data_IF_625993583333
#
_entry.id   IF_625993583333
#
_cell.length_a   1.000
_cell.length_b   1.000
_cell.length_c   1.000
_cell.angle_alpha   90.00
_cell.angle_beta   90.00
_cell.angle_gamma   90.00
#
_symmetry.space_group_name_H-M   'P 1'
#
loop_
_entity.id
_entity.type
_entity.pdbx_description
1 polymer ?
#
# COMPACT_ATOMS: atom_id res chain seq x y z
N UNK A 1 4.20 29.13 45.65
CA UNK A 1 3.66 27.52 45.63
C UNK A 1 5.27 26.48 45.54
N UNK A 2 5.20 25.51 46.33
CA UNK A 2 6.71 24.91 45.99
C UNK A 2 6.25 23.64 45.00
N UNK A 3 7.46 23.55 44.08
CA UNK A 3 7.51 22.90 43.42
C UNK A 3 7.57 21.56 43.85
N UNK A 4 7.83 20.65 42.69
CA UNK A 4 8.32 18.82 42.71
C UNK A 4 9.70 18.84 42.97
N UNK A 5 10.50 20.15 42.71
CA UNK A 5 12.24 19.90 42.86
C UNK A 5 12.41 20.86 44.65
N UNK A 6 11.57 21.97 44.82
CA UNK A 6 11.85 22.36 46.47
C UNK A 6 11.85 21.43 47.03
N UNK A 7 10.52 20.23 46.87
CA UNK A 7 10.31 19.11 47.77
C UNK A 7 11.59 18.14 47.70
N UNK A 8 12.20 17.94 46.87
CA UNK A 8 13.16 17.38 46.85
C UNK A 8 14.26 17.49 47.50
N UNK A 9 14.70 19.08 47.02
CA UNK A 9 15.53 19.13 47.85
C UNK A 9 15.73 19.68 49.44
N UNK A 10 14.40 20.02 49.66
CA UNK A 10 13.84 19.51 51.41
C UNK A 10 14.58 18.37 51.37
N UNK A 11 14.16 17.15 51.12
CA UNK A 11 14.41 15.85 51.54
C UNK A 11 15.77 15.71 51.76
N UNK A 12 16.49 15.64 50.50
CA UNK A 12 17.75 15.77 50.33
C UNK A 12 18.99 16.54 51.30
N UNK A 13 18.74 17.58 51.31
CA UNK A 13 19.10 18.55 52.48
C UNK A 13 19.06 18.03 53.94
N UNK A 14 17.77 17.04 53.95
CA UNK A 14 17.60 16.47 55.36
C UNK A 14 18.07 15.09 55.74
N UNK A 15 18.27 14.41 54.65
CA UNK A 15 19.21 13.53 54.66
C UNK A 15 20.94 13.57 54.84
N UNK A 16 20.89 14.52 53.73
CA UNK A 16 22.32 15.11 54.55
C UNK A 16 22.98 15.84 55.64
N UNK A 17 21.87 15.23 57.07
CA UNK A 17 21.41 15.86 58.02
C UNK A 17 21.71 17.37 58.83
N UNK A 18 21.20 17.95 57.47
CA UNK A 18 21.11 19.96 57.44
C UNK A 18 19.54 19.93 58.94
N UNK A 19 19.93 20.93 59.66
CA UNK A 19 18.87 21.42 60.77
C UNK A 19 17.71 22.06 59.90
N UNK A 20 16.71 21.93 60.38
CA UNK A 20 14.90 22.50 59.80
C UNK A 20 15.22 24.24 59.85
N UNK A 21 16.23 24.77 60.42
CA UNK A 21 16.33 25.90 60.55
C UNK A 21 17.21 27.01 59.11
N UNK A 22 18.69 25.58 59.05
CA UNK A 22 19.46 25.33 58.23
C UNK A 22 18.54 25.75 56.53
N UNK A 23 18.18 24.18 56.45
CA UNK A 23 17.13 24.32 55.46
C UNK A 23 16.52 25.34 54.99
N UNK A 24 15.63 25.85 55.91
CA UNK A 24 14.24 27.14 55.81
C UNK A 24 15.56 28.46 55.71
N UNK A 25 16.20 28.93 55.73
CA UNK A 25 17.70 29.66 55.75
C UNK A 25 17.92 29.80 54.33
N UNK A 26 18.58 28.26 53.58
CA UNK A 26 18.76 27.90 52.61
C UNK A 26 18.18 28.16 51.38
N UNK A 27 16.66 27.92 51.55
CA UNK A 27 15.69 27.59 50.49
C UNK A 27 14.96 28.78 50.57
N UNK A 28 15.14 29.51 51.51
CA UNK A 28 14.45 30.77 51.67
C UNK A 28 13.00 30.61 52.13
N UNK A 29 12.43 29.34 52.96
CA UNK A 29 10.95 29.23 53.50
C UNK A 29 11.13 29.17 54.78
N UNK A 30 9.92 29.29 54.98
CA UNK A 30 9.38 29.09 56.10
C UNK A 30 9.46 27.89 57.34
N UNK A 31 10.13 28.24 58.03
CA UNK A 31 10.81 26.67 58.83
C UNK A 31 9.67 25.48 59.09
N UNK A 32 8.06 25.94 59.11
CA UNK A 32 6.87 25.12 59.63
C UNK A 32 6.23 25.26 58.06
N UNK A 33 7.18 25.64 56.82
CA UNK A 33 6.99 24.81 55.81
C UNK A 33 7.94 23.83 55.34
N UNK A 34 9.04 23.93 56.13
CA UNK A 34 9.88 22.77 55.87
C UNK A 34 9.44 21.32 56.31
N UNK A 35 8.78 21.97 57.81
CA UNK A 35 8.28 20.68 58.40
C UNK A 35 6.83 19.91 58.01
N UNK A 36 6.06 20.92 57.64
CA UNK A 36 5.19 20.10 56.47
C UNK A 36 5.61 19.21 55.91
N UNK A 37 6.72 19.55 54.97
CA UNK A 37 6.58 18.56 53.69
C UNK A 37 7.89 17.92 54.11
N UNK A 38 8.39 18.00 55.08
CA UNK A 38 9.18 16.51 55.54
C UNK A 38 8.08 15.45 56.00
N UNK A 39 6.67 15.50 56.54
CA UNK A 39 5.85 15.25 56.92
C UNK A 39 5.20 14.48 56.33
N UNK A 40 4.52 15.39 54.97
CA UNK A 40 3.49 15.03 54.16
C UNK A 40 4.06 14.49 52.64
N UNK A 41 3.56 13.56 52.13
CA UNK A 41 4.14 13.21 50.73
C UNK A 41 3.38 14.24 50.15
N UNK A 42 4.23 15.10 48.80
CA UNK A 42 4.19 15.76 47.32
C UNK A 42 2.23 15.10 47.04
N UNK A 43 1.39 16.19 47.85
CA UNK A 43 -0.07 15.99 47.18
C UNK A 43 0.19 16.89 45.48
N UNK A 44 -0.53 16.81 44.47
CA UNK A 44 -0.93 17.43 43.53
C UNK A 44 -1.70 18.06 43.96
N UNK A 45 -2.15 19.33 44.15
CA UNK A 45 -3.09 20.66 44.18
C UNK A 45 -4.22 20.33 43.61
N UNK A 46 -4.98 19.74 44.35
CA UNK A 46 -6.43 19.35 43.78
C UNK A 46 -7.31 20.99 44.99
N UNK A 47 -7.46 21.68 43.81
CA UNK A 47 -8.59 23.13 44.00
C UNK A 47 -10.09 22.05 44.73
N UNK A 48 -10.38 22.24 45.77
CA UNK A 48 -11.55 21.97 46.87
C UNK A 48 -12.91 21.80 45.98
N UNK A 49 -13.10 22.99 45.54
CA UNK A 49 -14.21 23.45 44.48
C UNK A 49 -13.75 23.93 43.54
N UNK A 50 -13.42 23.25 42.61
CA UNK A 50 -13.07 23.66 41.01
C UNK A 50 -14.15 24.71 40.35
N UNK A 51 -14.14 25.98 39.79
CA UNK A 51 -15.29 26.35 39.15
C UNK A 51 -16.33 25.48 38.07
N UNK A 52 -17.36 26.29 38.09
CA UNK A 52 -17.90 25.28 36.94
C UNK A 52 -17.62 25.81 35.75
N UNK A 53 -17.64 24.02 34.58
CA UNK A 53 -16.78 24.36 33.50
C UNK A 53 -17.71 24.52 32.58
N UNK A 54 -17.92 25.65 31.85
CA UNK A 54 -19.24 25.26 30.29
C UNK A 54 -19.84 24.17 29.84
N UNK A 55 -18.38 23.09 29.80
CA UNK A 55 -19.06 21.78 28.94
C UNK A 55 -19.79 21.00 30.71
N UNK A 56 -19.84 21.55 31.47
CA UNK A 56 -20.13 20.42 32.68
C UNK A 56 -21.97 20.25 32.66
N UNK A 57 -22.41 21.37 31.82
CA UNK A 57 -24.20 21.32 31.41
C UNK A 57 -24.33 20.11 30.65
N UNK A 58 -23.38 19.83 29.31
CA UNK A 58 -23.63 18.84 28.52
C UNK A 58 -22.40 17.59 28.56
N UNK A 59 -22.33 17.04 29.59
CA UNK A 59 -21.46 16.01 30.24
C UNK A 59 -22.71 14.91 29.99
N UNK A 60 -23.72 15.11 30.69
CA UNK A 60 -24.51 13.86 30.48
C UNK A 60 -25.08 13.58 28.68
N UNK A 61 -25.57 14.55 27.70
CA UNK A 61 -25.25 14.37 26.63
C UNK A 61 -24.39 13.74 26.22
N UNK A 62 -23.36 14.32 26.55
CA UNK A 62 -21.66 13.69 26.06
C UNK A 62 -21.43 12.25 26.10
N UNK A 63 -21.87 11.54 27.30
CA UNK A 63 -22.10 10.64 27.80
C UNK A 63 -22.71 9.40 27.31
N UNK A 64 -24.02 9.81 26.84
CA UNK A 64 -24.98 9.22 26.19
C UNK A 64 -24.54 9.14 24.76
N UNK A 65 -23.94 9.76 24.08
CA UNK A 65 -23.41 10.31 22.68
C UNK A 65 -22.05 9.11 22.79
N UNK A 66 -21.11 9.06 23.30
CA UNK A 66 -20.48 8.23 24.01
C UNK A 66 -20.19 6.42 23.70
N UNK A 67 -21.84 5.81 24.57
CA UNK A 67 -22.42 5.07 24.73
C UNK A 67 -22.84 4.70 23.82
N UNK A 68 -23.21 5.49 22.94
CA UNK A 68 -23.84 4.88 21.53
C UNK A 68 -22.76 4.96 20.38
N UNK A 69 -21.58 4.93 20.89
CA UNK A 69 -20.74 4.35 19.79
C UNK A 69 -19.54 5.96 19.35
N UNK A 70 -20.36 6.98 19.32
CA UNK A 70 -19.99 8.41 18.52
C UNK A 70 -18.53 8.63 19.85
N UNK A 71 -17.40 8.37 18.75
CA UNK A 71 -16.04 8.37 19.77
C UNK A 71 -14.99 9.53 19.38
N UNK A 72 -15.78 10.10 17.94
CA UNK A 72 -14.68 11.45 17.18
C UNK A 72 -15.13 12.58 18.25
N UNK A 73 -14.45 13.11 18.62
CA UNK A 73 -14.33 14.82 19.62
C UNK A 73 -14.67 15.96 18.80
N UNK A 74 -14.37 16.08 17.55
CA UNK A 74 -15.10 16.61 16.36
C UNK A 74 -16.52 16.63 15.93
N UNK A 75 -17.08 15.82 15.96
CA UNK A 75 -18.42 15.36 15.87
C UNK A 75 -19.18 15.21 17.21
N UNK A 76 -18.58 15.31 18.21
CA UNK A 76 -19.25 15.43 19.37
C UNK A 76 -19.38 17.01 19.87
N UNK A 77 -18.53 17.69 19.18
CA UNK A 77 -17.80 19.31 19.00
C UNK A 77 -19.31 20.06 18.47
N UNK A 78 -19.44 19.67 17.60
CA UNK A 78 -20.49 19.88 16.47
C UNK A 78 -21.62 19.77 16.86
N UNK A 79 -22.24 18.71 17.88
CA UNK A 79 -23.39 18.31 18.30
C UNK A 79 -23.54 19.04 19.20
N UNK A 80 -23.10 19.28 20.42
CA UNK A 80 -23.63 20.24 21.29
C UNK A 80 -22.78 21.64 20.85
N UNK A 81 -22.16 22.84 20.25
CA UNK A 81 -22.42 23.73 19.53
C UNK A 81 -23.71 23.84 19.33
N UNK A 82 -24.47 22.76 18.32
CA UNK A 82 -26.03 22.79 17.58
C UNK A 82 -26.86 23.03 19.05
N UNK A 83 -26.34 23.10 20.40
CA UNK A 83 -26.90 22.75 21.30
C UNK A 83 -26.97 24.15 22.26
N UNK A 84 -25.76 24.86 21.47
CA UNK A 84 -25.74 26.60 22.17
C UNK A 84 -24.07 26.50 23.00
N UNK A 85 -23.57 25.02 22.90
CA UNK A 85 -21.89 25.11 23.68
C UNK A 85 -20.87 26.18 22.78
N UNK A 86 -20.65 27.48 23.63
CA UNK A 86 -19.63 28.37 23.10
C UNK A 86 -18.21 27.98 23.52
N UNK A 87 -17.92 26.85 24.27
CA UNK A 87 -16.71 26.60 24.73
C UNK A 87 -15.30 25.90 23.37
N UNK A 88 -14.55 25.79 23.76
CA UNK A 88 -13.10 25.49 22.97
C UNK A 88 -13.18 23.63 22.86
N UNK A 89 -12.48 23.70 22.15
CA UNK A 89 -12.56 21.61 21.90
C UNK A 89 -11.45 21.03 22.81
N UNK A 90 -10.34 21.71 23.48
CA UNK A 90 -9.66 21.62 24.23
C UNK A 90 -10.65 21.00 25.57
N UNK A 91 -11.57 22.30 26.08
CA UNK A 91 -12.26 21.54 27.29
C UNK A 91 -13.24 20.42 27.33
N UNK A 92 -13.58 20.10 25.76
CA UNK A 92 -14.31 18.55 25.71
C UNK A 92 -13.48 17.85 25.42
N UNK A 93 -12.31 18.13 24.60
CA UNK A 93 -11.07 16.73 24.70
C UNK A 93 -11.04 16.22 26.41
N UNK A 94 -10.68 17.10 27.05
CA UNK A 94 -10.22 17.00 28.17
C UNK A 94 -11.46 15.79 29.47
N UNK A 95 -12.68 16.70 29.05
CA UNK A 95 -14.12 16.00 29.65
C UNK A 95 -14.23 14.64 28.81
N UNK A 96 -13.47 14.06 27.77
CA UNK A 96 -14.17 12.75 27.04
C UNK A 96 -12.88 11.66 27.43
N UNK A 97 -11.47 12.43 27.92
CA UNK A 97 -10.45 11.38 28.12
C UNK A 97 -10.85 10.34 29.21
N UNK A 98 -11.04 10.88 30.44
CA UNK A 98 -11.53 9.97 31.11
C UNK A 98 -12.23 8.69 30.55
N UNK A 99 -13.12 8.74 29.84
CA UNK A 99 -14.05 7.68 29.12
C UNK A 99 -13.10 7.14 28.17
N UNK A 100 -12.23 7.50 27.44
CA UNK A 100 -10.81 6.86 26.69
C UNK A 100 -10.02 5.62 27.52
N UNK A 101 -9.81 6.28 28.72
CA UNK A 101 -8.95 5.41 29.50
C UNK A 101 -9.87 4.17 29.64
N UNK A 102 -11.32 5.11 30.56
CA UNK A 102 -11.95 3.77 30.85
C UNK A 102 -12.27 2.47 29.73
N UNK A 103 -12.26 2.89 28.63
CA UNK A 103 -12.23 1.94 27.54
C UNK A 103 -11.08 1.40 27.14
N UNK A 104 -10.12 1.69 27.42
CA UNK A 104 -8.61 1.14 27.40
C UNK A 104 -8.43 0.26 28.45
N UNK A 105 -8.72 0.09 29.40
CA UNK A 105 -8.40 -0.82 30.71
C UNK A 105 -9.35 -2.30 30.63
N UNK A 106 -9.88 -2.79 29.13
CA UNK A 106 -9.90 -4.03 28.89
C UNK A 106 -8.64 -4.41 28.64
N UNK A 107 -8.28 -5.15 30.03
CA UNK A 107 -7.19 -6.28 29.83
C UNK A 107 -7.31 -7.42 28.41
N UNK A 108 -6.45 -7.31 27.78
CA UNK A 108 -6.20 -8.39 26.67
C UNK A 108 -5.71 -9.42 26.69
N UNK A 109 -5.61 -10.80 26.36
CA UNK A 109 -5.02 -11.70 26.26
C UNK A 109 -4.04 -11.48 25.47
N UNK A 110 -2.43 -11.41 25.47
CA UNK A 110 -1.83 -11.37 24.31
C UNK A 110 -1.73 -12.57 23.49
N UNK A 111 -1.86 -12.77 22.08
CA UNK A 111 -2.18 -14.05 21.66
C UNK A 111 -0.62 -14.75 21.02
N UNK A 112 0.09 -15.43 21.54
CA UNK A 112 1.30 -16.08 21.23
C UNK A 112 0.90 -17.61 20.08
N UNK A 113 1.88 -17.34 19.40
CA UNK A 113 1.64 -18.49 17.81
C UNK A 113 2.58 -19.76 18.28
N UNK A 114 2.76 -21.33 18.15
CA UNK A 114 3.53 -21.62 17.95
C UNK A 114 4.46 -21.55 16.64
N UNK A 115 5.63 -22.18 17.18
CA UNK A 115 6.85 -22.01 15.87
C UNK A 115 6.18 -22.33 14.44
N UNK A 116 6.11 -21.79 12.95
CA UNK A 116 5.49 -22.54 12.33
C UNK A 116 4.07 -21.82 11.60
N UNK A 117 3.14 -21.60 13.14
CA UNK A 117 1.60 -21.49 12.88
C UNK A 117 1.25 -20.41 11.96
N UNK A 118 1.79 -19.15 12.37
CA UNK A 118 1.21 -17.90 11.95
C UNK A 118 2.51 -17.11 11.19
N UNK A 119 2.52 -16.55 10.56
CA UNK A 119 2.85 -14.57 10.17
C UNK A 119 1.77 -13.91 9.99
N UNK A 120 1.76 -12.91 9.57
CA UNK A 120 1.04 -11.03 9.54
C UNK A 120 1.54 -10.42 8.36
N UNK A 121 1.14 -10.03 7.89
CA UNK A 121 1.04 -9.33 6.70
C UNK A 121 0.47 -8.35 6.82
N UNK A 122 0.72 -6.79 6.78
CA UNK A 122 0.58 -5.83 6.44
C UNK A 122 1.04 -4.82 5.60
N UNK A 123 0.61 -3.84 4.90
CA UNK A 123 0.78 -2.53 4.81
C UNK A 123 1.39 -1.06 4.94
N UNK A 124 1.72 -0.42 4.95
CA UNK A 124 2.27 0.90 6.06
C UNK A 124 2.18 2.05 4.43
N UNK A 125 1.52 2.85 4.45
CA UNK A 125 1.89 4.14 3.88
C UNK A 125 3.21 4.83 4.47
N UNK A 126 4.08 5.32 2.85
CA UNK A 126 5.17 6.33 3.62
C UNK A 126 5.76 7.77 2.80
N UNK A 127 4.49 8.13 2.50
CA UNK A 127 4.39 9.36 1.65
C UNK A 127 3.75 9.08 0.17
N UNK A 128 4.93 9.77 -0.44
CA UNK A 128 5.26 9.91 -2.05
C UNK A 128 6.50 10.02 -2.49
N UNK A 129 6.72 9.66 -3.08
CA UNK A 129 8.08 10.00 -4.08
C UNK A 129 8.16 9.38 -5.62
N UNK A 130 8.32 10.51 -6.33
CA UNK A 130 8.11 10.09 -7.95
C UNK A 130 6.78 10.79 -8.58
N UNK A 131 6.04 11.27 -7.68
CA UNK A 131 4.24 11.67 -7.78
C UNK A 131 3.42 10.47 -7.67
N UNK A 132 4.09 9.42 -7.14
CA UNK A 132 3.10 8.24 -6.78
C UNK A 132 3.18 8.14 -5.24
N UNK A 133 2.53 7.11 -5.09
CA UNK A 133 2.70 7.22 -3.29
C UNK A 133 3.47 5.92 -3.04
N UNK A 134 4.36 5.94 -1.70
CA UNK A 134 5.12 4.80 -1.79
C UNK A 134 4.71 4.28 -0.64
N UNK A 135 4.31 2.83 -0.56
CA UNK A 135 4.35 1.92 0.50
C UNK A 135 4.81 1.00 0.90
N UNK A 136 5.16 0.54 1.85
CA UNK A 136 5.79 -0.58 2.90
C UNK A 136 4.89 -1.94 2.83
N UNK A 137 5.53 -3.01 2.44
CA UNK A 137 4.83 -3.97 2.53
C UNK A 137 5.70 -5.01 3.79
N UNK A 138 5.06 -5.26 4.58
CA UNK A 138 5.96 -6.16 5.82
C UNK A 138 5.33 -7.28 6.29
N UNK A 139 5.93 -8.18 6.47
CA UNK A 139 5.78 -9.68 6.53
C UNK A 139 6.08 -9.88 7.97
N UNK A 140 5.80 -10.46 9.44
CA UNK A 140 6.17 -10.85 9.97
C UNK A 140 5.68 -12.27 10.67
N UNK A 141 6.85 -12.81 11.12
CA UNK A 141 6.58 -14.57 11.35
C UNK A 141 6.09 -14.33 13.36
N UNK A 142 5.32 -15.12 13.27
CA UNK A 142 4.65 -14.47 14.85
C UNK A 142 5.31 -15.46 16.17
N UNK A 143 5.73 -16.32 15.50
CA UNK A 143 7.01 -16.93 16.69
C UNK A 143 8.43 -16.14 16.99
N UNK A 144 9.30 -16.35 15.90
CA UNK A 144 10.43 -15.73 15.74
C UNK A 144 10.43 -14.54 16.22
N UNK A 145 9.78 -13.59 15.73
CA UNK A 145 9.70 -12.51 15.16
C UNK A 145 10.69 -12.20 14.08
N UNK A 146 11.30 -12.90 13.16
CA UNK A 146 11.69 -12.36 12.03
C UNK A 146 10.60 -11.50 11.00
N UNK A 147 11.37 -10.64 10.74
CA UNK A 147 10.34 -9.49 9.76
C UNK A 147 10.93 -8.83 8.73
N UNK A 148 10.41 -9.42 7.71
CA UNK A 148 10.48 -8.84 6.32
C UNK A 148 9.82 -7.28 5.65
N UNK A 149 10.66 -6.46 4.67
CA UNK A 149 10.02 -5.08 4.77
C UNK A 149 10.31 -4.87 3.20
N UNK A 150 9.69 -4.62 2.53
CA UNK A 150 9.89 -3.92 0.75
C UNK A 150 8.96 -3.11 0.34
N UNK A 151 9.88 -1.92 -0.42
CA UNK A 151 8.74 -0.97 -0.08
C UNK A 151 8.20 -0.96 -2.18
N UNK A 152 7.27 -0.59 -2.40
CA UNK A 152 6.57 -0.36 -3.30
C UNK A 152 5.62 0.59 -4.61
N UNK A 153 5.43 0.82 -5.06
CA UNK A 153 4.62 2.17 -5.48
C UNK A 153 3.22 1.79 -6.04
N UNK A 154 3.07 0.39 -5.97
CA UNK A 154 1.14 -0.13 -6.04
C UNK A 154 0.94 -1.01 -4.82
N UNK A 155 0.04 -1.13 -4.55
CA UNK A 155 -0.59 -2.13 -3.70
C UNK A 155 -1.69 -3.21 -3.97
N UNK A 156 -1.48 -3.22 -5.28
CA UNK A 156 -2.52 -3.98 -6.34
C UNK A 156 -1.97 -5.71 -6.05
N UNK A 157 -3.01 -6.48 -6.20
CA UNK A 157 -2.93 -8.25 -6.22
C UNK A 157 -1.63 -8.18 -6.46
N UNK A 158 -1.09 -7.87 -7.96
CA UNK A 158 0.00 -8.48 -8.59
C UNK A 158 1.14 -8.08 -7.54
N UNK A 159 1.46 -6.91 -6.87
CA UNK A 159 2.39 -6.42 -6.38
C UNK A 159 2.30 -6.85 -4.70
N UNK A 160 1.28 -7.13 -4.00
CA UNK A 160 0.88 -7.66 -3.14
C UNK A 160 1.73 -9.11 -2.82
N UNK A 161 1.25 -10.04 -4.56
CA UNK A 161 1.73 -11.35 -4.45
C UNK A 161 3.37 -11.49 -4.24
N UNK A 162 3.83 -10.54 -5.14
CA UNK A 162 5.45 -10.32 -5.37
C UNK A 162 5.99 -10.30 -4.10
N UNK A 163 5.60 -9.33 -3.45
CA UNK A 163 5.94 -9.18 -2.24
C UNK A 163 5.94 -10.16 -1.17
N UNK A 164 5.37 -11.17 -1.21
CA UNK A 164 5.18 -12.62 -0.38
C UNK A 164 5.66 -13.36 -0.72
N UNK A 165 5.94 -13.40 -2.07
CA UNK A 165 7.02 -14.52 -2.84
C UNK A 165 8.48 -13.78 -2.27
N UNK A 166 8.77 -12.71 -2.36
CA UNK A 166 10.22 -12.25 -1.45
C UNK A 166 9.97 -12.08 -0.88
N UNK A 167 8.89 -12.15 0.55
CA UNK A 167 9.02 -12.39 1.83
C UNK A 167 9.14 -13.90 2.03
N UNK A 168 8.60 -14.87 1.36
CA UNK A 168 8.88 -16.36 1.85
C UNK A 168 9.81 -16.74 1.20
N UNK A 169 10.55 -16.79 0.05
CA UNK A 169 12.28 -16.45 0.04
C UNK A 169 12.86 -16.11 1.03
N UNK A 170 12.63 -15.00 1.68
CA UNK A 170 13.64 -14.22 2.54
C UNK A 170 13.73 -15.45 3.87
N UNK A 171 12.61 -15.87 4.10
CA UNK A 171 12.08 -16.79 5.08
C UNK A 171 12.71 -18.43 4.79
N UNK A 172 13.01 -18.80 3.34
CA UNK A 172 13.15 -19.96 3.09
C UNK A 172 11.76 -20.62 3.40
N UNK A 173 10.70 -19.88 3.56
CA UNK A 173 9.36 -21.12 3.97
C UNK A 173 8.11 -20.22 4.26
N UNK A 174 7.13 -20.87 4.20
CA UNK A 174 5.82 -20.18 4.51
C UNK A 174 5.61 -20.87 5.67
N UNK A 175 4.44 -20.07 6.86
CA UNK A 175 3.84 -20.43 7.67
C UNK A 175 2.97 -21.20 7.14
N UNK A 176 1.82 -21.98 8.25
CA UNK A 176 0.58 -22.66 8.03
C UNK A 176 -0.41 -21.40 7.73
N UNK A 177 -0.53 -20.41 8.46
CA UNK A 177 -1.44 -19.22 7.99
C UNK A 177 -0.75 -18.11 7.99
N UNK A 178 -1.91 -17.44 7.14
CA UNK A 178 -1.09 -16.09 6.68
C UNK A 178 -2.15 -14.95 7.32
N UNK A 179 -1.87 -14.32 8.57
CA UNK A 179 -3.16 -13.47 8.73
C UNK A 179 -3.11 -11.91 7.86
N UNK A 180 -4.06 -11.34 7.44
CA UNK A 180 -4.23 -9.97 7.20
C UNK A 180 -5.32 -9.16 7.64
N UNK A 181 -5.20 -7.60 7.36
CA UNK A 181 -6.75 -7.12 7.31
C UNK A 181 -7.34 -7.21 6.20
N UNK A 182 -8.47 -7.00 5.94
CA UNK A 182 -9.80 -6.99 5.04
C UNK A 182 -9.50 -5.71 4.26
N UNK A 183 -7.98 -6.04 3.91
CA UNK A 183 -7.72 -5.39 2.21
C UNK A 183 -8.58 -6.05 0.88
N UNK A 184 -9.11 -5.36 -0.17
CA UNK A 184 -10.02 -5.72 -1.19
C UNK A 184 -8.78 -6.67 -2.27
N UNK A 185 -7.69 -6.50 -2.30
CA UNK A 185 -6.80 -7.31 -2.65
C UNK A 185 -6.67 -8.67 -2.49
N UNK A 186 -7.14 -9.19 -0.90
CA UNK A 186 -7.21 -10.43 -0.45
C UNK A 186 -8.64 -10.67 -0.11
N UNK A 187 -9.56 -9.58 0.18
CA UNK A 187 -11.27 -9.84 0.59
C UNK A 187 -11.78 -9.25 -0.43
N UNK A 188 -12.83 -9.65 -1.24
CA UNK A 188 -13.82 -9.02 -2.09
C UNK A 188 -14.89 -8.32 -1.01
N UNK A 189 -15.45 -9.73 -0.57
CA UNK A 189 -16.67 -8.87 0.44
C UNK A 189 -16.79 -9.96 1.48
N UNK A 190 -18.14 -10.23 2.66
CA UNK A 190 -18.32 -10.80 3.40
C UNK A 190 -19.64 -10.55 3.35
N UNK A 191 -20.57 -12.11 2.46
CA UNK A 191 -22.02 -12.33 2.47
C UNK A 191 -22.86 -13.55 3.52
N UNK A 192 -23.88 -13.17 3.93
CA UNK A 192 -24.61 -14.49 4.77
C UNK A 192 -22.79 -15.07 6.25
N UNK A 193 -22.36 -14.56 6.47
CA UNK A 193 -21.08 -14.87 7.48
C UNK A 193 -20.03 -15.30 6.34
N UNK A 194 -19.76 -15.59 5.65
CA UNK A 194 -19.23 -16.18 4.91
C UNK A 194 -17.92 -15.03 3.72
N UNK A 195 -16.45 -15.61 3.95
CA UNK A 195 -15.73 -14.57 3.64
C UNK A 195 -15.12 -14.89 2.11
N UNK A 196 -15.04 -13.92 1.19
CA UNK A 196 -15.16 -14.31 -0.27
C UNK A 196 -13.59 -13.47 -1.45
N UNK A 197 -12.88 -14.93 -0.67
CA UNK A 197 -11.81 -14.00 -1.06
C UNK A 197 -11.15 -13.39 -2.92
N UNK A 198 -10.27 -12.99 -2.91
CA UNK A 198 -10.00 -12.82 -4.36
C UNK A 198 -9.05 -14.48 -4.77
N UNK A 199 -10.09 -14.60 -5.66
CA UNK A 199 -9.66 -15.93 -6.83
C UNK A 199 -8.24 -15.91 -6.78
N UNK A 200 -7.29 -15.21 -7.27
CA UNK A 200 -5.75 -14.73 -7.29
C UNK A 200 -5.37 -15.43 -6.14
N UNK A 201 -5.48 -14.74 -4.92
CA UNK A 201 -5.31 -14.90 -3.63
C UNK A 201 -5.41 -16.39 -3.51
N UNK A 202 -6.54 -17.00 -3.31
CA UNK A 202 -6.76 -17.72 -3.39
C UNK A 202 -6.05 -19.18 -3.71
N UNK A 203 -5.24 -19.03 -4.99
CA UNK A 203 -4.72 -19.99 -6.26
C UNK A 203 -3.13 -19.70 -5.69
N UNK A 204 -2.62 -18.30 -5.17
CA UNK A 204 -1.43 -18.47 -4.75
C UNK A 204 -1.10 -19.08 -3.26
N UNK A 205 -2.35 -18.59 -2.36
CA UNK A 205 -2.47 -19.61 -1.00
C UNK A 205 -2.17 -20.86 -1.26
N UNK A 206 -3.10 -21.64 -2.03
CA UNK A 206 -3.58 -23.04 -2.39
C UNK A 206 -1.59 -23.51 -3.30
N UNK A 207 -1.24 -22.48 -3.79
CA UNK A 207 -0.03 -23.06 -4.50
C UNK A 207 1.50 -23.10 -3.40
N UNK A 208 1.32 -22.14 -2.09
CA UNK A 208 2.30 -22.39 -1.22
C UNK A 208 2.33 -23.35 0.08
N UNK A 209 0.52 -23.89 -0.42
CA UNK A 209 -0.08 -24.55 1.11
C UNK A 209 -0.25 -24.01 2.27
N UNK A 210 -0.51 -22.54 2.54
CA UNK A 210 -0.98 -21.95 3.42
C UNK A 210 -2.67 -20.74 3.62
N UNK A 211 -3.17 -21.18 5.00
CA UNK A 211 -4.41 -21.08 5.30
C UNK A 211 -4.13 -19.45 5.50
N UNK A 212 -4.84 -18.93 3.92
CA UNK A 212 -5.08 -17.51 4.62
C UNK A 212 -6.05 -16.79 5.57
N UNK A 213 -5.89 -16.01 6.54
CA UNK A 213 -6.60 -15.35 7.54
C UNK A 213 -6.51 -14.38 7.30
N UNK A 214 -8.03 -13.51 7.46
CA UNK A 214 -8.45 -11.90 7.71
C UNK A 214 -8.72 -11.91 9.45
N UNK A 215 -8.14 -10.58 9.73
CA UNK A 215 -8.57 -10.36 11.49
C UNK A 215 -10.46 -9.92 11.13
N UNK A 216 -10.70 -10.54 12.66
CA UNK A 216 -12.11 -10.17 12.59
C UNK A 216 -12.38 -9.12 12.79
N UNK A 217 -13.81 -7.93 12.81
CA UNK A 217 -13.68 -6.76 13.05
C UNK A 217 -13.82 -6.37 14.18
N UNK A 218 -13.42 -5.34 14.62
CA UNK A 218 -13.11 -4.96 15.91
C UNK A 218 -12.50 -5.66 17.00
N UNK A 219 -11.70 -6.34 16.35
CA UNK A 219 -10.39 -6.75 17.62
C UNK A 219 -9.02 -6.73 17.12
N UNK A 220 -8.80 -5.58 16.99
CA UNK A 220 -7.28 -4.98 17.14
C UNK A 220 -6.14 -5.56 17.26
N UNK A 221 -6.51 -6.70 18.61
CA UNK A 221 -5.62 -7.68 19.09
C UNK A 221 -4.39 -8.44 18.58
N UNK A 222 -5.52 -8.61 17.24
CA UNK A 222 -4.99 -10.22 16.86
C UNK A 222 -4.23 -9.63 15.84
N UNK A 223 -4.02 -8.67 15.04
CA UNK A 223 -3.16 -7.69 14.28
C UNK A 223 -2.06 -7.09 15.02
N UNK A 224 -1.45 -7.08 16.45
CA UNK A 224 -0.88 -5.88 17.03
C UNK A 224 0.79 -6.46 16.91
N UNK A 225 1.55 -7.72 16.34
CA UNK A 225 2.60 -7.88 15.81
C UNK A 225 3.15 -7.24 14.79
N UNK A 226 1.93 -7.07 13.64
CA UNK A 226 2.69 -6.44 12.43
C UNK A 226 2.41 -5.41 12.51
N UNK A 227 1.15 -4.82 13.01
CA UNK A 227 1.02 -3.12 13.54
C UNK A 227 2.08 -2.83 14.26
N UNK A 228 3.15 -3.42 14.92
CA UNK A 228 3.73 -3.19 15.37
C UNK A 228 4.77 -2.99 14.94
N UNK A 229 4.98 -4.03 13.48
CA UNK A 229 6.39 -4.04 13.10
C UNK A 229 6.43 -2.19 11.69
N UNK A 230 5.34 -2.27 11.69
CA UNK A 230 5.31 -0.78 10.59
C UNK A 230 5.01 0.26 11.54
N UNK A 231 4.73 0.39 12.88
CA UNK A 231 5.04 1.23 13.88
C UNK A 231 6.67 1.64 14.20
N UNK A 232 7.42 0.62 14.10
CA UNK A 232 8.86 0.09 14.46
C UNK A 232 9.33 0.94 12.72
N UNK A 233 9.59 0.31 12.10
CA UNK A 233 9.59 0.85 10.83
C UNK A 233 9.70 2.38 10.28
N UNK A 234 8.37 3.05 10.45
CA UNK A 234 8.21 4.27 10.86
C UNK A 234 9.07 5.18 11.32
N UNK A 235 9.36 4.83 12.77
CA UNK A 235 9.86 5.33 13.67
C UNK A 235 11.18 5.05 13.50
N UNK A 236 11.86 4.14 13.48
CA UNK A 236 13.65 3.48 13.27
C UNK A 236 14.09 3.71 11.96
N UNK A 237 13.29 3.15 11.03
CA UNK A 237 14.12 3.52 9.55
C UNK A 237 13.95 4.60 8.75
N UNK A 238 12.17 4.85 8.66
CA UNK A 238 12.21 6.28 7.40
C UNK A 238 12.41 7.18 8.27
N UNK A 239 12.90 7.89 9.53
CA UNK A 239 13.17 9.43 9.27
C UNK A 239 14.75 9.06 9.16
N UNK A 240 14.47 10.30 8.36
CA UNK A 240 16.32 10.77 7.64
C UNK A 240 16.65 9.80 6.75
N UNK A 241 15.74 8.88 6.27
CA UNK A 241 16.17 7.95 4.88
C UNK A 241 16.48 9.22 3.80
N UNK A 242 17.05 8.64 2.97
CA UNK A 242 17.58 9.35 1.61
C UNK A 242 18.11 8.61 0.89
N UNK A 243 16.91 8.11 -0.37
CA UNK A 243 17.56 6.70 -1.36
C UNK A 243 16.75 7.74 -3.06
N UNK A 244 17.85 7.30 -3.87
CA UNK A 244 17.70 7.52 -5.33
C UNK A 244 16.55 6.91 -6.40
N UNK A 245 16.53 5.66 -5.95
CA UNK A 245 15.29 4.62 -6.29
C UNK A 245 14.67 3.91 -5.41
N UNK A 246 14.30 3.41 -6.24
CA UNK A 246 12.83 2.47 -5.54
C UNK A 246 13.99 1.24 -5.10
N UNK A 247 15.16 0.82 -6.08
CA UNK A 247 15.90 -0.43 -6.04
C UNK A 247 16.92 0.04 -4.30
N UNK A 248 17.36 1.30 -5.03
CA UNK A 248 18.40 1.40 -3.65
C UNK A 248 17.88 1.69 -2.27
N UNK A 249 16.21 2.02 -2.26
CA UNK A 249 15.61 1.98 -0.98
C UNK A 249 15.12 0.35 -0.20
N UNK A 250 14.94 -0.17 -1.30
CA UNK A 250 14.73 -1.72 -1.16
C UNK A 250 16.04 -2.33 -0.32
N UNK A 251 17.04 -1.93 -0.68
CA UNK A 251 18.37 -2.56 -0.70
C UNK A 251 19.09 -1.65 0.78
N UNK A 252 18.25 -0.38 1.09
CA UNK A 252 19.01 -0.04 2.54
C UNK A 252 17.68 -0.96 3.42
N UNK A 253 16.82 -1.10 3.11
CA UNK A 253 15.89 -1.61 3.96
C UNK A 253 15.89 -2.93 4.25
N UNK A 254 16.58 -3.88 3.22
CA UNK A 254 17.32 -5.33 3.00
C UNK A 254 18.34 -5.14 4.72
N UNK A 255 19.71 -4.54 4.61
CA UNK A 255 20.13 -4.08 5.42
C UNK A 255 19.91 -3.93 6.81
N UNK A 256 18.82 -3.10 6.53
CA UNK A 256 18.47 -2.64 7.75
C UNK A 256 17.82 -3.24 8.57
N UNK A 257 16.63 -4.60 8.11
CA UNK A 257 16.41 -5.60 8.24
C UNK A 257 17.07 -6.85 9.35
N UNK A 258 18.50 -7.17 8.12
CA UNK A 258 19.41 -7.85 8.59
C UNK A 258 19.94 -7.91 10.20
N UNK A 259 20.54 -6.07 10.38
CA UNK A 259 20.79 -5.53 11.36
C UNK A 259 19.80 -5.90 12.39
N UNK A 260 18.37 -5.27 12.39
CA UNK A 260 17.27 -5.65 12.86
C UNK A 260 16.98 -7.14 13.88
N UNK A 261 16.89 -7.99 12.71
CA UNK A 261 16.60 -9.35 13.10
C UNK A 261 17.46 -9.90 13.77
N UNK A 262 18.91 -9.52 14.34
CA UNK A 262 19.61 -10.01 14.79
C UNK A 262 20.10 -9.41 16.08
N UNK A 263 19.14 -8.68 16.38
CA UNK A 263 19.23 -7.54 17.47
C UNK A 263 17.71 -8.12 18.67
N UNK A 264 17.95 -8.38 19.75
CA UNK A 264 17.23 -8.68 20.92
C UNK A 264 15.80 -7.67 20.58
N UNK A 265 14.96 -8.82 20.64
CA UNK A 265 13.55 -8.86 20.19
C UNK A 265 12.45 -8.39 21.94
N UNK A 266 12.57 -7.09 22.15
CA UNK A 266 11.95 -6.44 23.43
C UNK A 266 11.02 -7.12 24.48
N UNK A 267 10.22 -7.77 23.54
CA UNK A 267 8.94 -8.99 23.98
C UNK A 267 9.12 -10.17 24.15
N UNK A 268 10.17 -10.25 23.16
CA UNK A 268 10.09 -12.21 23.17
C UNK A 268 11.81 -12.11 24.20
N UNK A 269 12.54 -11.32 24.27
CA UNK A 269 13.80 -11.28 25.18
C UNK A 269 14.89 -11.97 24.63
N UNK A 270 14.63 -12.33 23.01
CA UNK A 270 15.42 -13.30 22.22
C UNK A 270 15.60 -12.75 20.85
N UNK A 271 16.51 -12.95 20.62
CA UNK A 271 16.85 -12.68 18.88
C UNK A 271 16.37 -13.28 17.82
N UNK A 272 15.67 -12.90 17.20
CA UNK A 272 14.34 -13.63 16.18
C UNK A 272 15.64 -14.44 14.95
N UNK A 273 16.90 -14.10 14.82
CA UNK A 273 17.31 -14.97 13.85
C UNK A 273 17.57 -16.35 14.52
N UNK A 274 18.18 -15.93 15.59
CA UNK A 274 18.62 -17.02 16.53
C UNK A 274 16.86 -18.38 16.63
N UNK A 275 15.68 -17.53 16.82
CA UNK A 275 14.51 -18.59 16.85
C UNK A 275 14.11 -19.08 15.58
N UNK A 276 14.37 -18.38 14.46
CA UNK A 276 14.16 -18.73 13.22
C UNK A 276 14.14 -20.27 12.82
N UNK A 277 15.12 -20.91 13.31
CA UNK A 277 15.64 -22.41 13.12
C UNK A 277 14.99 -23.23 13.11
N UNK A 278 13.84 -22.80 14.25
CA UNK A 278 12.78 -23.34 15.27
C UNK A 278 11.41 -23.22 14.55
N UNK A 279 11.37 -22.43 13.77
CA UNK A 279 10.20 -22.25 13.03
C UNK A 279 9.73 -23.38 11.95
N UNK A 280 8.48 -24.19 12.34
CA UNK A 280 8.10 -25.14 11.39
C UNK A 280 7.79 -24.82 10.07
N UNK A 281 8.20 -24.11 9.23
CA UNK A 281 7.94 -23.53 7.73
C UNK A 281 7.82 -24.96 6.60
N UNK A 282 6.61 -24.71 5.99
CA UNK A 282 6.42 -25.23 4.73
C UNK A 282 7.76 -24.81 3.86
N UNK A 283 8.70 -26.02 3.42
CA UNK A 283 9.53 -26.10 2.53
C UNK A 283 9.07 -25.43 1.14
N UNK A 284 9.71 -24.34 0.42
CA UNK A 284 9.26 -23.78 -1.04
C UNK A 284 10.93 -24.09 -1.60
N UNK A 285 12.01 -24.33 -1.53
CA UNK A 285 13.47 -24.25 -2.19
C UNK A 285 13.44 -24.84 -3.38
N UNK A 286 12.78 -25.98 -3.39
CA UNK A 286 12.84 -26.59 -4.97
C UNK A 286 11.37 -26.39 -5.47
N UNK A 287 10.22 -25.52 -5.24
CA UNK A 287 9.01 -25.19 -6.07
C UNK A 287 9.94 -23.51 -7.16
N UNK A 288 8.93 -23.49 -8.08
CA UNK A 288 9.40 -22.50 -9.10
C UNK A 288 8.38 -21.09 -8.17
N UNK A 289 8.99 -20.25 -7.99
CA UNK A 289 8.37 -19.11 -8.06
C UNK A 289 6.71 -18.61 -8.56
N UNK A 290 6.12 -18.68 -7.83
CA UNK A 290 4.28 -18.15 -8.67
C UNK A 290 4.61 -16.89 -9.31
N UNK A 291 4.01 -17.18 -10.82
CA UNK A 291 4.16 -16.32 -11.39
C UNK A 291 3.23 -14.91 -11.47
N UNK A 292 3.65 -13.86 -10.60
CA UNK A 292 2.99 -12.19 -10.38
C UNK A 292 2.48 -11.45 -11.09
N UNK A 293 2.97 -11.87 -12.64
CA UNK A 293 3.15 -10.78 -13.82
C UNK A 293 1.47 -10.90 -14.35
N UNK A 294 1.08 -9.14 -14.40
CA UNK A 294 0.48 -9.09 -15.40
C UNK A 294 0.33 -9.83 -16.40
N UNK A 295 -1.10 -10.85 -17.00
CA UNK A 295 -1.65 -11.31 -17.81
C UNK A 295 -2.51 -11.11 -18.39
N UNK A 296 -2.78 -10.40 -19.85
CA UNK A 296 -3.74 -10.05 -20.58
C UNK A 296 -3.58 -10.32 -21.64
N UNK A 297 -5.24 -10.98 -22.71
CA UNK A 297 -5.12 -11.30 -23.63
C UNK A 297 -5.31 -10.42 -24.66
N UNK A 298 -4.71 -10.54 -25.61
CA UNK A 298 -4.58 -8.91 -26.63
C UNK A 298 -4.99 -9.50 -27.83
N UNK A 299 -5.78 -8.95 -28.84
CA UNK A 299 -5.70 -8.98 -30.35
C UNK A 299 -4.53 -8.31 -30.98
N UNK A 300 -3.60 -8.78 -31.81
CA UNK A 300 -3.22 -8.61 -32.70
C UNK A 300 -3.89 -7.83 -34.00
N UNK A 301 -3.63 -6.78 -34.47
CA UNK A 301 -4.03 -6.35 -35.57
C UNK A 301 -3.70 -6.15 -37.02
N UNK A 302 -4.43 -6.06 -38.31
CA UNK A 302 -3.26 -6.31 -39.15
C UNK A 302 -2.56 -5.86 -39.63
N UNK A 303 -1.86 -4.83 -39.45
CA UNK A 303 -0.74 -4.09 -39.20
C UNK A 303 0.02 -4.49 -38.30
N UNK A 304 0.13 -5.53 -37.60
CA UNK A 304 1.05 -6.24 -36.94
C UNK A 304 1.53 -5.92 -35.59
N UNK A 305 0.51 -5.01 -34.86
CA UNK A 305 0.54 -4.13 -33.55
C UNK A 305 -0.62 -4.66 -32.82
N UNK A 306 0.00 -4.68 -31.84
CA UNK A 306 -1.48 -5.18 -30.91
C UNK A 306 -1.31 -3.58 -29.42
N UNK A 307 -2.58 -3.28 -29.00
CA UNK A 307 -2.34 -2.14 -27.71
C UNK A 307 -2.24 -3.23 -26.40
N UNK A 308 -1.67 -2.43 -25.77
CA UNK A 308 -0.84 -2.52 -24.03
C UNK A 308 -0.89 -0.98 -23.30
N UNK A 309 -1.18 -1.23 -22.66
CA UNK A 309 -1.08 0.41 -21.54
C UNK A 309 -1.66 1.63 -22.40
N UNK A 310 -2.28 1.73 -23.33
CA UNK A 310 -1.99 3.25 -23.91
C UNK A 310 -0.99 3.12 -25.32
N UNK A 311 -0.24 1.87 -25.53
CA UNK A 311 0.70 1.96 -26.01
C UNK A 311 0.79 0.85 -27.32
N UNK A 312 1.11 1.03 -28.53
CA UNK A 312 1.15 0.06 -29.48
C UNK A 312 2.67 -1.06 -29.72
N UNK A 313 2.85 -2.23 -29.49
CA UNK A 313 3.85 -3.32 -30.12
C UNK A 313 3.92 -4.06 -31.26
N UNK A 314 5.12 -3.97 -31.95
CA UNK A 314 4.65 -4.61 -33.03
C UNK A 314 4.76 -6.47 -32.47
N UNK A 315 4.26 -7.37 -33.43
CA UNK A 315 4.32 -8.87 -33.16
C UNK A 315 5.15 -8.99 -34.79
N UNK A 316 5.29 -10.25 -34.77
CA UNK A 316 5.65 -11.06 -36.21
C UNK A 316 4.69 -11.11 -37.07
N UNK A 317 4.53 -10.53 -38.07
CA UNK A 317 3.73 -10.68 -38.98
C UNK A 317 2.80 -11.74 -39.00
N UNK A 318 3.28 -13.16 -38.88
CA UNK A 318 2.35 -14.30 -38.78
C UNK A 318 0.81 -14.27 -37.73
N UNK A 319 1.26 -13.75 -36.54
CA UNK A 319 0.25 -13.57 -35.86
C UNK A 319 -0.36 -12.21 -35.98
N UNK A 320 -0.17 -11.63 -36.90
CA UNK A 320 -1.57 -10.88 -37.31
C UNK A 320 -3.01 -11.49 -37.20
N UNK A 321 -4.02 -10.78 -36.81
CA UNK A 321 -5.08 -11.36 -36.49
C UNK A 321 -5.64 -12.22 -35.36
N UNK A 322 -4.55 -12.95 -34.72
CA UNK A 322 -4.63 -14.15 -33.38
C UNK A 322 -4.84 -12.45 -32.31
N UNK A 323 -5.33 -13.99 -31.20
CA UNK A 323 -5.21 -13.66 -29.62
C UNK A 323 -3.99 -13.32 -29.07
N UNK A 324 -3.41 -13.23 -28.34
CA UNK A 324 -1.66 -13.53 -27.71
C UNK A 324 -2.26 -12.96 -26.30
N UNK A 325 -0.88 -13.59 -25.91
CA UNK A 325 -1.23 -13.07 -24.45
C UNK A 325 -0.02 -12.07 -24.00
N UNK A 326 -0.26 -11.83 -23.43
CA UNK A 326 0.77 -10.06 -23.17
C UNK A 326 0.98 -9.90 -21.85
N UNK A 327 2.22 -10.87 -21.22
CA UNK A 327 2.73 -10.85 -19.63
C UNK A 327 4.01 -9.66 -19.57
N UNK A 328 3.65 -9.01 -18.27
CA UNK A 328 4.22 -8.21 -18.04
C UNK A 328 4.34 -8.19 -16.27
N UNK A 329 6.12 -8.87 -16.48
CA UNK A 329 6.84 -9.04 -15.09
C UNK A 329 6.55 -7.83 -13.64
N UNK A 330 6.02 -7.82 -12.55
CA UNK A 330 5.96 -6.93 -11.75
C UNK A 330 7.47 -5.94 -11.59
N UNK A 331 8.69 -6.54 -11.56
CA UNK A 331 9.54 -5.83 -11.61
C UNK A 331 10.38 -5.29 -12.93
N UNK A 332 9.65 -5.59 -13.73
CA UNK A 332 10.18 -5.48 -15.51
C UNK A 332 10.54 -4.49 -15.96
N UNK A 333 9.79 -3.42 -16.00
CA UNK A 333 9.84 -2.35 -17.35
C UNK A 333 9.67 -3.41 -18.63
N UNK A 334 9.31 -4.06 -19.02
CA UNK A 334 9.57 -4.81 -20.02
C UNK A 334 8.30 -5.71 -20.32
N UNK A 335 7.85 -6.16 -21.40
CA UNK A 335 6.47 -6.92 -21.93
C UNK A 335 7.48 -7.79 -22.69
N UNK A 336 6.87 -9.01 -22.55
CA UNK A 336 6.57 -10.07 -23.02
C UNK A 336 5.69 -10.72 -23.88
N UNK A 337 5.49 -11.12 -25.44
CA UNK A 337 4.62 -11.47 -25.61
C UNK A 337 4.35 -13.40 -26.16
N UNK A 338 3.42 -13.58 -25.54
CA UNK A 338 3.57 -15.23 -25.91
C UNK A 338 2.15 -15.34 -27.26
N UNK A 339 2.42 -16.50 -27.76
CA UNK A 339 1.66 -17.57 -28.54
C UNK A 339 2.01 -18.70 -27.87
N UNK A 340 0.80 -19.60 -27.48
CA UNK A 340 0.37 -20.59 -26.37
C UNK A 340 1.59 -20.56 -25.55
N UNK A 341 2.30 -21.31 -25.09
CA UNK A 341 3.74 -21.06 -24.47
C UNK A 341 5.22 -20.44 -25.18
N UNK A 342 4.98 -20.09 -26.52
CA UNK A 342 6.46 -19.68 -27.04
C UNK A 342 6.08 -18.34 -26.87
N UNK A 343 7.50 -17.68 -26.49
CA UNK A 343 7.60 -16.25 -26.54
C UNK A 343 7.95 -16.04 -28.07
N UNK A 344 6.64 -14.85 -27.96
CA UNK A 344 7.47 -14.60 -29.58
C UNK A 344 8.00 -13.33 -30.19
N UNK A 345 7.56 -12.44 -28.80
CA UNK A 345 8.12 -10.97 -29.31
C UNK A 345 8.35 -10.57 -27.32
N UNK A 346 9.40 -9.91 -27.92
CA UNK A 346 9.73 -8.99 -26.23
C UNK A 346 9.89 -7.70 -26.63
N UNK A 347 9.00 -6.35 -25.49
CA UNK A 347 9.56 -5.39 -25.83
C UNK A 347 9.86 -4.16 -24.59
N UNK A 348 10.81 -3.38 -24.39
CA UNK A 348 10.81 -2.76 -23.47
C UNK A 348 9.45 -1.77 -23.06
N UNK A 349 8.70 -1.70 -21.84
CA UNK A 349 7.43 -0.85 -21.28
C UNK A 349 7.89 0.59 -22.06
N UNK A 350 6.85 0.94 -22.99
CA UNK A 350 6.87 2.22 -22.81
C UNK A 350 6.75 3.28 -22.25
N UNK A 351 7.20 4.35 -21.75
CA UNK A 351 6.93 5.80 -20.81
C UNK A 351 5.95 6.29 -21.50
N UNK A 352 4.80 6.61 -20.62
CA UNK A 352 3.66 7.76 -21.39
C UNK A 352 2.56 6.60 -22.00
N UNK A 353 1.58 7.42 -22.99
CA UNK A 353 0.58 7.05 -23.97
C UNK A 353 0.90 7.32 -24.99
N UNK A 354 0.16 6.52 -26.12
CA UNK A 354 0.48 6.78 -27.50
C UNK A 354 2.08 6.31 -28.41
N UNK A 355 2.75 5.95 -27.34
CA UNK A 355 4.19 5.47 -28.31
C UNK A 355 3.84 3.94 -28.88
N UNK A 356 4.82 4.12 -30.15
CA UNK A 356 4.57 3.22 -31.18
C UNK A 356 6.10 2.35 -31.37
N UNK A 357 6.21 1.02 -30.69
CA UNK A 357 7.54 0.11 -30.15
C UNK A 357 7.25 -0.77 -31.26
N UNK A 358 8.31 -0.99 -32.41
CA UNK A 358 8.29 -1.31 -33.40
C UNK A 358 9.83 -2.63 -33.40
N UNK A 359 9.95 -3.29 -33.37
CA UNK A 359 10.72 -4.22 -34.33
C UNK A 359 10.82 -4.69 -35.72
N UNK A 360 11.83 -4.15 -36.32
CA UNK A 360 11.58 -4.34 -37.89
C UNK A 360 12.18 -5.89 -38.29
N UNK A 361 12.22 -6.54 -37.27
CA UNK A 361 12.60 -8.12 -37.49
C UNK A 361 10.84 -8.65 -37.76
N UNK A 362 9.82 -8.41 -37.12
CA UNK A 362 8.33 -8.81 -37.06
C UNK A 362 7.53 -8.49 -38.45
N UNK A 363 8.87 -8.02 -39.83
CA UNK A 363 8.49 -7.44 -41.21
C UNK A 363 8.87 -8.12 -42.04
N UNK A 364 9.78 -8.88 -41.37
CA UNK A 364 10.58 -9.76 -42.43
C UNK A 364 9.39 -11.09 -43.39
N UNK A 365 9.40 -10.78 -44.64
CA UNK A 365 8.64 -11.45 -45.13
C UNK A 365 7.22 -11.29 -45.55
N UNK A 366 6.97 -9.99 -45.02
CA UNK A 366 5.63 -9.83 -44.95
C UNK A 366 5.47 -9.44 -46.92
N UNK A 367 6.59 -8.76 -47.34
CA UNK A 367 6.63 -8.37 -49.14
C UNK A 367 6.21 -9.58 -50.13
N UNK A 368 7.25 -10.37 -49.18
CA UNK A 368 6.93 -11.88 -50.46
C UNK A 368 5.67 -12.36 -50.37
N UNK A 369 4.61 -12.66 -49.05
CA UNK A 369 3.43 -12.86 -49.43
C UNK A 369 2.66 -11.67 -50.05
N UNK A 370 2.60 -10.79 -50.70
CA UNK A 370 2.28 -10.07 -51.35
C UNK A 370 1.87 -9.89 -52.70
N UNK A 371 2.88 -11.21 -53.17
CA UNK A 371 2.52 -11.37 -54.58
C UNK A 371 1.14 -12.23 -54.94
N UNK A 372 0.39 -11.65 -55.54
CA UNK A 372 -0.99 -13.08 -55.32
C UNK A 372 -0.09 -13.63 -57.17
N UNK A 373 0.40 -14.82 -57.34
CA UNK A 373 0.56 -15.38 -58.41
C UNK A 373 -0.62 -14.97 -58.90
N UNK A 374 -0.55 -14.11 -60.08
CA UNK A 374 -1.52 -13.79 -60.83
C UNK A 374 -1.10 -14.79 -62.12
N UNK A 375 -2.39 -15.59 -62.59
CA UNK A 375 -2.00 -16.36 -64.16
C UNK A 375 -0.64 -15.18 -64.94
N UNK A 376 0.17 -15.87 -65.58
CA UNK A 376 1.18 -15.04 -66.47
C UNK A 376 -0.03 -14.54 -67.37
N UNK A 377 0.20 -12.67 -67.70
CA UNK A 377 -0.25 -12.52 -69.04
C UNK A 377 -0.20 -13.35 -70.17
N UNK A 378 -1.33 -13.53 -71.06
CA UNK A 378 -1.07 -14.14 -72.28
C UNK A 378 0.09 -13.28 -73.28
N UNK A 379 1.18 -14.05 -73.79
CA UNK A 379 1.89 -13.35 -74.83
C UNK A 379 0.99 -12.48 -76.12
N UNK A 380 0.80 -11.20 -76.20
CA UNK A 380 0.41 -10.61 -76.60
C UNK A 380 1.13 -10.52 -78.00
N UNK A 381 0.69 -11.10 -78.86
CA UNK A 381 0.96 -11.01 -80.30
C UNK A 381 0.82 -9.28 -81.35
N UNK A 382 2.30 -8.81 -81.60
CA UNK A 382 2.07 -7.97 -82.00
C UNK A 382 0.59 -6.68 -82.73
N UNK A 383 -0.20 -6.27 -82.63
CA UNK A 383 -1.07 -6.05 -83.42
C UNK A 383 -1.00 -4.57 -84.01
N UNK A 384 -1.61 -4.76 -84.98
CA UNK A 384 -1.02 -3.53 -86.25
C UNK A 384 -1.06 -2.18 -86.01
N UNK A 385 -0.41 -1.07 -86.02
CA UNK A 385 -0.23 0.12 -85.96
C UNK A 385 -1.66 0.97 -86.50
N UNK A 386 -2.31 1.42 -85.60
CA UNK A 386 -3.78 2.17 -86.13
C UNK A 386 -3.13 3.52 -85.68
N UNK A 387 -3.26 4.48 -86.56
CA UNK A 387 -2.90 6.14 -86.21
C UNK A 387 -4.12 6.42 -86.10
N UNK A 388 -4.09 7.34 -84.93
CA UNK A 388 -4.90 8.01 -84.29
C UNK A 388 -4.91 9.30 -84.92
N UNK A 389 -6.39 9.74 -85.10
CA UNK A 389 -6.78 11.22 -85.68
C UNK A 389 -7.09 11.89 -84.27
N UNK A 390 -7.43 12.87 -83.82
CA UNK A 390 -7.40 13.81 -83.00
C UNK A 390 -9.19 13.55 -82.82
N UNK A 391 -9.81 13.49 -82.10
CA UNK A 391 -11.28 13.80 -81.95
C UNK A 391 -11.49 14.72 -80.43
N UNK A 392 -12.47 15.48 -80.47
CA UNK A 392 -12.33 16.70 -79.46
C UNK A 392 -12.53 16.01 -77.84
N UNK A 393 -12.16 16.50 -77.08
CA UNK A 393 -12.27 15.97 -75.24
C UNK A 393 -13.71 15.94 -74.88
N UNK A 394 -13.58 14.84 -73.70
CA UNK A 394 -14.82 14.79 -72.87
C UNK A 394 -13.36 14.65 -71.48
N UNK A 395 -13.27 15.52 -70.91
CA UNK A 395 -12.59 15.40 -69.79
C UNK A 395 -13.61 14.57 -68.38
N UNK A 396 -13.56 13.49 -68.29
CA UNK A 396 -13.86 12.82 -66.83
C UNK A 396 -12.74 13.15 -65.94
N UNK A 397 -12.87 14.09 -65.14
CA UNK A 397 -12.08 14.32 -64.09
C UNK A 397 -12.17 13.51 -63.20
N UNK A 398 -11.98 12.66 -62.02
CA UNK A 398 -12.41 11.66 -61.15
C UNK A 398 -12.83 13.41 -60.34
N UNK A 399 -13.75 13.19 -59.54
CA UNK A 399 -14.27 14.06 -58.34
C UNK A 399 -14.14 12.97 -57.55
N UNK A 400 -13.06 13.31 -56.23
CA UNK A 400 -12.73 13.08 -55.32
C UNK A 400 -13.99 13.13 -54.22
N UNK A 401 -14.97 12.06 -53.52
CA UNK A 401 -15.86 12.62 -52.98
C UNK A 401 -15.40 14.18 -51.72
N UNK A 402 -16.30 14.92 -52.08
CA UNK A 402 -16.59 16.23 -51.23
C UNK A 402 -15.98 15.32 -49.83
N UNK A 403 -15.42 15.67 -48.94
CA UNK A 403 -15.48 15.30 -47.68
C UNK A 403 -16.14 16.40 -46.61
N UNK A 404 -17.04 16.52 -46.41
CA UNK A 404 -17.42 17.30 -45.37
C UNK A 404 -17.07 17.73 -44.67
N UNK A 405 -15.79 18.92 -44.33
CA UNK A 405 -15.09 19.52 -43.25
C UNK A 405 -16.48 20.02 -42.36
N UNK A 406 -16.90 19.26 -41.18
CA UNK A 406 -17.85 19.54 -40.14
C UNK A 406 -16.60 20.91 -39.21
N UNK A 407 -17.27 21.76 -38.72
CA UNK A 407 -16.43 22.39 -37.63
C UNK A 407 -16.51 21.94 -36.58
N UNK A 408 -15.32 22.34 -35.46
CA UNK A 408 -14.86 21.52 -34.54
C UNK A 408 -16.46 22.06 -33.41
N UNK A 409 -16.33 23.30 -33.39
CA UNK A 409 -18.08 23.58 -32.54
C UNK A 409 -19.27 22.81 -32.44
N UNK A 410 -19.39 21.41 -33.51
CA UNK A 410 -20.32 20.62 -33.52
C UNK A 410 -20.02 19.65 -32.33
N UNK A 411 -18.36 19.72 -31.93
CA UNK A 411 -18.50 18.73 -30.55
C UNK A 411 -18.22 19.10 -29.54
N UNK A 412 -17.73 20.75 -29.47
CA UNK A 412 -17.91 20.96 -28.31
C UNK A 412 -19.47 20.92 -27.89
N UNK A 413 -20.45 21.45 -28.55
CA UNK A 413 -21.93 21.08 -28.02
C UNK A 413 -21.88 19.55 -27.26
N UNK A 414 -21.57 18.63 -27.90
CA UNK A 414 -21.97 17.50 -27.53
C UNK A 414 -21.26 16.97 -25.86
N UNK A 415 -19.76 18.01 -26.05
CA UNK A 415 -19.24 18.11 -24.19
C UNK A 415 -20.02 18.51 -23.44
N UNK A 416 -20.96 19.20 -23.51
CA UNK A 416 -21.76 19.95 -22.68
C UNK A 416 -22.43 19.44 -21.95
N UNK A 417 -23.39 18.38 -22.72
CA UNK A 417 -24.28 17.71 -22.34
C UNK A 417 -23.87 16.40 -21.40
N UNK A 418 -22.68 15.72 -21.46
CA UNK A 418 -22.29 14.70 -20.43
C UNK A 418 -21.80 15.17 -19.05
N UNK A 419 -21.89 17.08 -19.00
CA UNK A 419 -21.41 17.17 -17.66
C UNK A 419 -22.74 17.65 -16.36
N UNK A 420 -24.08 17.27 -16.76
CA UNK A 420 -25.03 17.40 -16.01
C UNK A 420 -25.31 16.09 -15.34
#
# INVERSE_FOLDING_TARGET
MLNLEDFMNIRDLKQQGWSLSAIADELNLDRKTVRKHLLEAPQPYKRENPAPCKIDAYRAFLRERWEKGVHNAHKLLDEIRGRGYDGGYSQLKQAVTPWREEGRERAFVRFETGPGEQSQMDWGHFGNWGGRRLYGFALTMCYSRMRYLEFTQSQDIHHLLACMVHGFRYFSGVTESVLTDRMKTVLLDQTGGELHFHQKFLQFAAYYGFVPRVCRPYRPETKGKIESTIRFVKQNFWPGIAFGSLADLNQQARTWMEKVNHQVHSTTRAVPYERWPQERLLFIDEQPDYDTSYMEDRRVAKDCMLSYRGNRYSVPFRFAGKTVLVREPVTGGRIEIYSEIKVIAEHRLAEGRGVMVSDPAHYHGLAERRRPRGPAPPESSPSPAVELTPGPGVGRGFLAPEVEQRSLAVYEEVADVAAI
#
